data_IF_306397487568
#
_entry.id   IF_306397487568
#
_cell.length_a   1.000
_cell.length_b   1.000
_cell.length_c   1.000
_cell.angle_alpha   90.00
_cell.angle_beta   90.00
_cell.angle_gamma   90.00
#
_symmetry.space_group_name_H-M   'P 1'
#
loop_
_entity.id
_entity.type
_entity.pdbx_description
1 polymer ?
#
# COMPACT_ATOMS: atom_id res chain seq x y z
N UNK A 1 -16.46 -23.49 -15.07
CA UNK A 1 -16.10 -22.32 -15.77
C UNK A 1 -15.12 -21.81 -15.42
N UNK A 2 -13.64 -21.70 -16.72
CA UNK A 2 -12.25 -21.90 -16.05
C UNK A 2 -12.03 -20.63 -15.74
N UNK A 3 -11.59 -20.07 -14.65
CA UNK A 3 -11.52 -18.74 -14.24
C UNK A 3 -10.09 -18.33 -15.05
N UNK A 4 -9.87 -17.76 -16.14
CA UNK A 4 -9.05 -16.92 -16.46
C UNK A 4 -8.25 -16.07 -15.91
N UNK A 5 -7.37 -16.83 -15.20
CA UNK A 5 -6.44 -15.77 -14.88
C UNK A 5 -5.06 -15.04 -15.32
N UNK A 6 -5.10 -13.66 -15.64
CA UNK A 6 -4.29 -13.29 -16.23
C UNK A 6 -2.71 -13.43 -15.77
N UNK A 7 -1.89 -14.12 -16.87
CA UNK A 7 -0.29 -14.52 -15.88
C UNK A 7 0.18 -12.80 -15.59
N UNK A 8 1.12 -13.40 -14.31
CA UNK A 8 1.35 -12.35 -13.53
C UNK A 8 2.63 -11.99 -14.39
N UNK A 9 2.26 -10.79 -15.11
CA UNK A 9 3.57 -10.64 -16.19
C UNK A 9 4.60 -9.82 -14.98
N UNK A 10 5.45 -10.13 -14.18
CA UNK A 10 6.97 -10.07 -14.27
C UNK A 10 7.51 -9.96 -15.87
N UNK A 11 7.10 -9.03 -16.51
CA UNK A 11 7.96 -8.83 -17.99
C UNK A 11 9.46 -9.32 -17.75
N UNK A 12 9.52 -9.70 -18.57
CA UNK A 12 10.92 -10.38 -18.42
C UNK A 12 11.96 -9.68 -18.52
N UNK A 13 12.13 -8.83 -16.69
CA UNK A 13 13.49 -8.12 -16.22
C UNK A 13 14.69 -9.04 -16.36
N UNK A 14 14.29 -10.65 -16.15
CA UNK A 14 15.32 -11.15 -16.07
C UNK A 14 16.89 -10.59 -17.20
N UNK A 15 16.23 -9.92 -18.16
CA UNK A 15 17.75 -9.13 -18.91
C UNK A 15 18.12 -8.34 -19.24
N UNK A 16 17.81 -7.12 -18.03
CA UNK A 16 18.24 -5.59 -17.38
C UNK A 16 17.85 -5.05 -16.12
N UNK A 17 18.49 -6.22 -15.33
CA UNK A 17 19.28 -5.82 -14.41
C UNK A 17 20.42 -6.79 -13.95
N UNK A 18 21.49 -6.16 -14.93
CA UNK A 18 22.84 -6.84 -14.57
C UNK A 18 23.58 -5.82 -13.51
N UNK A 19 23.86 -6.53 -12.54
CA UNK A 19 24.31 -6.31 -11.03
C UNK A 19 23.22 -6.18 -9.73
N UNK A 20 22.50 -6.53 -10.22
CA UNK A 20 21.81 -7.74 -8.56
C UNK A 20 20.98 -8.62 -9.32
N UNK A 21 21.60 -9.77 -8.36
CA UNK A 21 20.84 -11.01 -8.16
C UNK A 21 19.32 -11.10 -7.48
N UNK A 22 18.74 -10.31 -8.30
CA UNK A 22 16.88 -10.55 -7.82
C UNK A 22 16.46 -11.28 -8.28
N UNK A 23 16.22 -13.04 -7.57
CA UNK A 23 15.82 -13.89 -7.82
C UNK A 23 13.82 -13.89 -8.17
N UNK A 24 13.75 -13.32 -8.87
CA UNK A 24 12.18 -13.20 -8.81
C UNK A 24 11.52 -14.70 -9.41
N UNK A 25 10.61 -14.67 -8.24
CA UNK A 25 9.80 -16.08 -8.22
C UNK A 25 9.00 -16.03 -9.63
N UNK A 26 8.41 -17.00 -10.42
CA UNK A 26 7.28 -16.96 -11.41
C UNK A 26 6.00 -16.53 -11.12
N UNK A 27 4.89 -16.11 -11.42
CA UNK A 27 3.65 -16.42 -11.37
C UNK A 27 3.21 -16.96 -10.42
N UNK A 28 3.36 -18.45 -10.88
CA UNK A 28 3.27 -19.72 -9.70
C UNK A 28 3.59 -19.89 -8.70
N UNK A 29 4.72 -19.61 -8.62
CA UNK A 29 5.49 -19.33 -7.21
C UNK A 29 5.16 -17.98 -6.27
N UNK A 30 4.63 -17.38 -7.25
CA UNK A 30 4.30 -16.13 -6.26
C UNK A 30 2.85 -16.15 -5.78
N UNK A 31 2.37 -17.16 -6.60
CA UNK A 31 0.47 -17.18 -6.10
C UNK A 31 0.49 -18.61 -5.11
N UNK A 32 1.19 -19.44 -5.04
CA UNK A 32 1.65 -20.69 -3.97
C UNK A 32 2.19 -20.07 -2.81
N UNK A 33 3.05 -18.91 -2.78
CA UNK A 33 3.72 -18.51 -1.51
C UNK A 33 2.38 -17.26 -0.68
N UNK A 34 2.13 -16.94 -1.79
CA UNK A 34 0.61 -15.66 -1.43
C UNK A 34 -0.33 -16.63 -0.67
N UNK A 35 -0.33 -17.76 -1.46
CA UNK A 35 -1.39 -19.21 -0.46
C UNK A 35 -0.99 -19.25 0.90
N UNK A 36 0.06 -19.04 1.56
CA UNK A 36 0.72 -19.42 2.64
C UNK A 36 0.92 -17.95 3.64
N UNK A 37 0.40 -16.56 3.26
CA UNK A 37 0.79 -15.62 4.11
C UNK A 37 1.47 -14.55 2.51
N UNK A 38 2.13 -13.64 3.32
CA UNK A 38 2.88 -12.73 2.75
C UNK A 38 3.92 -13.25 2.18
N UNK A 39 4.77 -12.44 1.58
CA UNK A 39 6.06 -12.96 0.34
C UNK A 39 6.80 -11.09 0.39
N UNK A 40 7.89 -11.39 1.01
CA UNK A 40 8.86 -10.58 0.95
C UNK A 40 9.75 -10.78 0.22
N UNK A 41 9.91 -9.71 -0.71
CA UNK A 41 11.38 -9.51 -1.71
C UNK A 41 12.49 -8.45 -1.63
N UNK A 42 13.32 -8.89 -1.22
CA UNK A 42 14.08 -8.10 -0.77
C UNK A 42 14.67 -7.21 -1.91
N UNK A 43 15.71 -6.20 -1.62
CA UNK A 43 16.14 -4.95 -2.80
C UNK A 43 15.51 -4.73 -3.88
N UNK A 44 14.35 -4.24 -3.58
CA UNK A 44 13.47 -3.52 -4.35
C UNK A 44 13.54 -2.13 -4.37
N UNK A 45 14.05 -1.42 -5.62
CA UNK A 45 13.95 -0.01 -5.93
C UNK A 45 12.48 0.66 -5.92
N UNK A 46 12.29 1.82 -5.91
CA UNK A 46 10.99 2.38 -6.03
C UNK A 46 10.76 2.43 -7.84
N UNK A 47 11.85 2.28 -8.87
CA UNK A 47 11.05 1.96 -9.80
C UNK A 47 10.71 0.80 -10.32
N UNK A 48 11.52 -0.35 -9.57
CA UNK A 48 11.11 -1.77 -9.46
C UNK A 48 10.06 -2.36 -8.91
N UNK A 49 9.94 -0.99 -7.94
CA UNK A 49 8.05 -1.52 -7.36
C UNK A 49 7.05 -0.81 -7.85
N UNK A 50 7.42 0.03 -8.93
CA UNK A 50 6.65 1.03 -9.80
C UNK A 50 5.57 0.01 -10.83
N UNK A 51 6.97 -0.67 -11.75
CA UNK A 51 6.67 -1.21 -12.78
C UNK A 51 6.28 -2.61 -12.61
N UNK A 52 6.49 -3.66 -11.25
CA UNK A 52 6.04 -4.38 -10.60
C UNK A 52 4.23 -3.71 -10.30
N UNK A 53 3.94 -2.65 -9.73
CA UNK A 53 2.80 -2.29 -9.69
C UNK A 53 1.59 -2.36 -10.92
N UNK A 54 2.55 -1.79 -11.54
CA UNK A 54 1.95 -1.52 -12.90
C UNK A 54 1.63 -2.98 -13.94
N UNK A 55 2.51 -3.67 -13.86
CA UNK A 55 2.37 -5.01 -14.50
C UNK A 55 1.25 -5.84 -13.45
N UNK A 56 1.21 -5.43 -12.53
CA UNK A 56 0.13 -6.47 -11.70
C UNK A 56 -0.85 -5.44 -10.66
N UNK A 57 -1.82 -4.72 -11.42
CA UNK A 57 -2.58 -3.80 -10.21
C UNK A 57 -3.20 -4.27 -10.28
N UNK A 58 -4.09 -5.78 -9.75
CA UNK A 58 -4.61 -6.59 -8.40
C UNK A 58 -3.97 -6.84 -7.41
N UNK A 59 -2.81 -7.07 -7.05
CA UNK A 59 -1.90 -7.34 -6.35
C UNK A 59 -1.91 -6.20 -5.48
N UNK A 60 -2.06 -6.09 -3.73
CA UNK A 60 -1.64 -5.64 -2.29
C UNK A 60 0.14 -5.73 -2.23
N UNK A 61 0.34 -4.34 -2.49
CA UNK A 61 1.90 -4.42 -2.58
C UNK A 61 2.08 -3.07 -1.24
N UNK A 62 3.44 -3.41 -0.56
CA UNK A 62 4.20 -2.31 0.06
C UNK A 62 5.47 -2.09 -0.28
N UNK A 63 6.12 -1.09 -0.80
CA UNK A 63 7.84 -0.92 -0.21
C UNK A 63 7.53 -0.41 0.98
N UNK A 64 8.55 -0.99 1.49
CA UNK A 64 9.18 -0.79 3.62
C UNK A 64 10.89 -1.40 3.25
N UNK A 65 11.15 -0.18 3.23
CA UNK A 65 12.90 -0.11 3.67
C UNK A 65 13.55 -0.81 2.67
N UNK A 66 13.30 -0.78 0.91
CA UNK A 66 14.01 -1.59 0.14
C UNK A 66 12.94 -3.01 -0.05
N UNK A 67 12.16 -3.37 0.33
CA UNK A 67 11.56 -4.48 0.44
C UNK A 67 10.53 -4.49 -0.02
N UNK A 68 10.05 -5.07 -1.03
CA UNK A 68 8.79 -5.13 -1.95
C UNK A 68 7.89 -6.48 -0.90
N UNK A 69 7.12 -5.99 -0.15
CA UNK A 69 6.14 -6.64 1.09
C UNK A 69 4.35 -7.27 -0.13
N UNK A 70 4.15 -8.22 -0.42
CA UNK A 70 3.17 -9.02 -1.14
C UNK A 70 1.86 -8.98 0.08
N UNK A 71 1.31 -8.76 -0.23
CA UNK A 71 -0.09 -9.00 0.75
C UNK A 71 -1.24 -9.94 0.12
N UNK A 72 -1.41 -10.95 0.24
CA UNK A 72 -2.81 -11.71 -0.32
C UNK A 72 -3.83 -11.16 0.26
N UNK A 73 -4.67 -11.41 -1.14
CA UNK A 73 -6.14 -10.96 -1.23
C UNK A 73 -7.02 -11.88 -0.71
N UNK A 74 -7.39 -11.84 0.92
CA UNK A 74 -8.22 -12.77 1.46
C UNK A 74 -9.32 -12.41 1.60
N UNK A 75 -10.24 -13.23 1.27
CA UNK A 75 -12.32 -13.26 1.19
C UNK A 75 -12.69 -13.10 2.69
N UNK A 76 -12.05 -14.01 3.63
CA UNK A 76 -12.23 -13.60 5.01
C UNK A 76 -11.87 -12.27 5.66
N UNK A 77 -11.18 -11.41 5.20
CA UNK A 77 -11.15 -10.36 5.59
C UNK A 77 -12.06 -9.09 4.62
N UNK A 78 -12.58 -9.71 3.58
CA UNK A 78 -13.61 -8.71 2.34
C UNK A 78 -14.55 -8.02 3.32
N UNK A 79 -15.30 -8.95 3.66
CA UNK A 79 -16.66 -7.75 3.94
C UNK A 79 -16.74 -7.08 5.08
N UNK A 80 -15.99 -7.38 5.91
CA UNK A 80 -15.32 -6.61 7.28
C UNK A 80 -14.75 -4.88 6.70
N UNK A 81 -13.50 -5.21 5.73
CA UNK A 81 -13.42 -4.29 4.78
C UNK A 81 -14.27 -3.31 4.34
N UNK A 82 -15.22 -4.10 3.29
CA UNK A 82 -16.23 -3.33 2.64
C UNK A 82 -17.04 -2.51 4.07
N UNK A 83 -17.90 -3.06 5.07
CA UNK A 83 -18.46 -2.64 6.08
C UNK A 83 -17.49 -1.48 6.71
N UNK A 84 -16.49 -1.63 6.57
CA UNK A 84 -15.35 -0.31 7.16
C UNK A 84 -14.96 0.96 6.70
N UNK A 85 -15.17 0.36 5.18
CA UNK A 85 -14.91 1.65 4.03
C UNK A 85 -16.10 2.44 4.07
N UNK A 86 -17.46 1.55 4.17
CA UNK A 86 -18.78 2.32 4.10
C UNK A 86 -18.78 3.19 5.14
N UNK A 87 -18.65 2.95 6.56
CA UNK A 87 -18.95 3.69 7.84
C UNK A 87 -17.70 4.71 7.33
N UNK A 88 -16.65 4.35 7.02
CA UNK A 88 -15.71 5.86 7.02
C UNK A 88 -16.16 6.60 5.85
N UNK A 89 -16.50 5.80 4.34
CA UNK A 89 -17.21 7.07 3.12
C UNK A 89 -18.15 7.96 4.07
N UNK A 90 -19.39 7.60 4.67
CA UNK A 90 -20.37 7.88 5.31
C UNK A 90 -19.91 9.15 6.12
N UNK A 91 -19.19 8.91 6.94
CA UNK A 91 -18.60 9.99 8.10
C UNK A 91 -17.72 11.21 7.45
N UNK A 92 -16.69 10.38 6.29
CA UNK A 92 -15.85 11.60 5.37
C UNK A 92 -17.08 12.68 4.31
N UNK A 93 -18.27 12.30 4.18
CA UNK A 93 -19.41 12.63 3.42
C UNK A 93 -19.77 13.50 4.56
N UNK A 94 -20.29 13.16 5.85
CA UNK A 94 -21.19 14.43 6.97
C UNK A 94 -19.87 15.45 7.09
N UNK A 95 -19.02 14.87 7.12
CA UNK A 95 -17.82 16.29 7.48
C UNK A 95 -16.97 16.64 6.33
N UNK A 96 -17.44 16.98 5.24
CA UNK A 96 -16.93 17.41 3.79
C UNK A 96 -16.04 18.48 3.71
N UNK A 97 -16.17 19.53 5.20
CA UNK A 97 -15.47 20.77 5.07
C UNK A 97 -14.14 20.25 5.54
N UNK A 98 -14.39 19.09 6.43
CA UNK A 98 -12.75 18.49 7.60
C UNK A 98 -11.92 17.66 6.14
N UNK A 99 -12.43 17.18 5.67
CA UNK A 99 -11.78 15.94 4.45
C UNK A 99 -11.25 16.63 3.14
N UNK A 100 -9.84 16.48 3.17
CA UNK A 100 -9.27 16.83 1.83
C UNK A 100 -9.42 15.29 1.20
N UNK A 101 -9.13 14.31 1.35
CA UNK A 101 -8.86 13.09 0.65
C UNK A 101 -9.45 12.06 1.72
N UNK A 102 -9.89 10.71 0.93
CA UNK A 102 -9.82 10.08 2.14
C UNK A 102 -9.95 8.73 0.49
N UNK A 103 -9.53 7.54 1.26
CA UNK A 103 -8.70 6.37 0.24
C UNK A 103 -9.35 4.68 0.43
N UNK A 104 -9.32 4.03 -0.02
CA UNK A 104 -9.86 2.23 0.12
C UNK A 104 -8.71 1.97 -0.47
N UNK A 105 -8.91 0.79 -0.03
CA UNK A 105 -7.63 -0.41 0.06
C UNK A 105 -6.63 -0.72 -1.54
N UNK A 106 -6.99 -0.09 -2.30
CA UNK A 106 -5.97 -0.15 -4.01
C UNK A 106 -5.54 0.96 -3.60
N UNK A 107 -5.63 2.05 -2.34
CA UNK A 107 -4.42 3.39 -2.80
C UNK A 107 -3.38 3.28 -1.98
N UNK A 108 -2.32 4.00 -2.22
CA UNK A 108 -0.90 4.29 -1.43
C UNK A 108 -0.42 5.37 -1.31
N UNK A 109 0.17 5.26 -1.18
CA UNK A 109 1.00 6.95 -0.20
C UNK A 109 2.53 7.01 0.08
N UNK A 110 3.20 8.14 -0.23
CA UNK A 110 4.73 7.55 -0.20
C UNK A 110 4.97 8.46 1.10
N UNK A 111 5.20 7.80 2.08
CA UNK A 111 4.96 8.03 3.93
C UNK A 111 6.48 8.14 4.54
N UNK A 112 6.78 9.22 4.54
CA UNK A 112 8.54 9.53 4.98
C UNK A 112 8.71 8.21 6.01
N UNK A 113 10.60 7.91 5.96
CA UNK A 113 10.66 6.65 6.84
C UNK A 113 11.57 7.05 7.98
N UNK A 114 11.41 8.51 8.29
CA UNK A 114 12.15 8.94 9.22
C UNK A 114 14.22 8.93 8.68
N UNK A 115 14.38 8.54 7.69
CA UNK A 115 15.81 8.45 7.75
C UNK A 115 16.02 9.42 6.23
N UNK A 116 15.29 10.20 5.73
CA UNK A 116 15.59 10.76 4.86
C UNK A 116 15.09 10.17 3.60
N UNK A 117 14.74 9.33 3.21
CA UNK A 117 13.40 8.91 2.45
C UNK A 117 12.26 8.41 2.42
N UNK A 118 11.30 7.30 1.79
CA UNK A 118 10.05 7.23 1.80
C UNK A 118 9.60 5.35 1.94
N UNK A 119 8.84 4.88 2.61
CA UNK A 119 8.13 3.80 2.35
C UNK A 119 6.48 4.59 1.30
N UNK A 120 6.29 3.43 0.69
CA UNK A 120 5.03 3.38 0.10
C UNK A 120 4.12 2.60 0.63
N UNK A 121 3.65 2.74 0.85
CA UNK A 121 2.44 1.75 1.94
C UNK A 121 0.91 2.33 1.61
N UNK A 122 0.12 0.82 1.06
CA UNK A 122 -1.13 0.95 1.13
C UNK A 122 -2.06 0.55 2.80
N UNK A 123 -2.73 2.02 3.37
CA UNK A 123 -3.81 0.96 4.15
C UNK A 123 -5.21 0.38 4.09
N UNK A 124 -6.10 -0.49 4.08
CA UNK A 124 -7.50 -0.63 4.21
C UNK A 124 -8.50 0.55 3.89
N UNK A 125 -8.22 1.60 4.42
CA UNK A 125 -8.90 2.76 4.56
C UNK A 125 -8.29 4.18 5.19
N UNK A 126 -8.14 5.20 4.73
CA UNK A 126 -7.47 6.06 4.88
C UNK A 126 -8.36 7.52 4.72
N UNK A 127 -8.03 8.43 5.58
CA UNK A 127 -8.38 10.17 5.38
C UNK A 127 -6.99 10.69 5.60
N UNK A 128 -7.01 11.90 4.62
CA UNK A 128 -5.98 13.36 4.52
C UNK A 128 -7.08 14.13 4.86
N UNK A 129 -7.18 14.89 6.22
CA UNK A 129 -7.73 16.27 6.69
C UNK A 129 -7.21 17.54 5.69
N UNK A 130 -8.44 18.11 5.52
CA UNK A 130 -8.23 19.46 4.20
C UNK A 130 -6.91 20.34 5.02
N UNK A 131 -7.16 20.91 6.27
CA UNK A 131 -5.86 21.93 6.47
C UNK A 131 -5.72 20.53 8.08
N UNK A 132 -4.01 20.93 8.15
CA UNK A 132 -3.29 21.99 7.26
C UNK A 132 -2.78 20.70 5.92
N UNK A 133 -3.09 19.94 6.19
CA UNK A 133 -2.12 18.81 5.25
C UNK A 133 -2.45 18.52 3.76
N UNK A 134 -3.74 18.08 3.42
CA UNK A 134 -4.29 18.38 2.46
C UNK A 134 -4.01 20.04 1.63
N UNK A 135 -4.53 20.73 1.80
CA UNK A 135 -4.16 22.28 1.32
C UNK A 135 -2.55 22.33 0.87
N UNK A 136 -2.12 22.14 1.87
CA UNK A 136 -0.42 21.94 2.18
C UNK A 136 0.11 21.36 0.79
N UNK A 137 -0.33 20.14 1.08
CA UNK A 137 0.14 19.85 0.17
C UNK A 137 -0.38 20.04 -1.23
N UNK A 138 -1.44 19.96 -1.88
CA UNK A 138 -2.06 20.84 -3.01
C UNK A 138 -0.98 21.80 -3.56
N UNK A 139 -1.01 23.05 -2.80
CA UNK A 139 -0.09 24.23 -2.82
C UNK A 139 1.15 24.26 -3.43
N UNK A 140 1.68 22.33 -2.79
CA UNK A 140 3.09 22.71 -3.19
C UNK A 140 3.61 21.19 -4.02
N UNK A 141 2.22 20.99 -4.62
CA UNK A 141 2.79 19.62 -5.58
C UNK A 141 2.93 20.14 -7.10
N UNK A 142 4.20 19.68 -7.32
CA UNK A 142 4.54 19.88 -8.58
C UNK A 142 3.83 19.84 -10.04
N UNK A 143 3.53 20.07 -10.99
CA UNK A 143 2.62 19.26 -11.68
C UNK A 143 3.63 18.64 -12.25
N UNK A 144 1.96 17.10 -12.27
CA UNK A 144 2.28 15.79 -12.62
C UNK A 144 3.68 15.78 -13.86
N UNK A 145 4.93 15.03 -13.62
CA UNK A 145 5.63 14.69 -15.21
C UNK A 145 5.53 13.43 -15.82
N UNK A 146 5.59 12.92 -16.76
CA UNK A 146 5.65 11.46 -17.13
C UNK A 146 6.91 11.30 -16.28
N UNK A 147 7.11 9.95 -15.64
CA UNK A 147 7.66 8.90 -15.45
C UNK A 147 7.69 9.16 -13.34
N UNK A 148 6.72 10.19 -12.35
CA UNK A 148 6.88 10.73 -11.31
C UNK A 148 5.74 9.78 -10.74
N UNK A 149 6.02 9.40 -9.42
CA UNK A 149 5.19 8.36 -8.71
C UNK A 149 3.77 8.67 -8.90
N UNK A 150 2.95 7.36 -8.59
CA UNK A 150 1.34 7.54 -8.65
C UNK A 150 1.06 7.38 -7.19
N UNK A 151 1.81 7.82 -6.43
CA UNK A 151 1.61 7.82 -4.91
C UNK A 151 1.87 9.41 -4.37
N UNK A 152 0.62 9.83 -3.37
CA UNK A 152 0.58 11.19 -3.48
C UNK A 152 1.83 11.14 -2.02
N UNK A 153 2.71 12.56 -1.54
CA UNK A 153 3.66 12.41 -0.79
C UNK A 153 2.82 13.05 0.22
N UNK A 154 1.67 12.47 0.69
CA UNK A 154 1.28 13.13 2.09
C UNK A 154 0.69 11.80 3.05
N UNK A 155 1.10 11.85 4.38
CA UNK A 155 0.64 10.82 5.31
C UNK A 155 -0.83 11.40 5.38
N UNK A 156 -1.33 9.91 5.36
CA UNK A 156 -3.03 10.23 6.12
C UNK A 156 -2.55 10.59 7.33
N UNK A 157 -3.57 11.39 8.03
CA UNK A 157 -3.74 11.83 9.43
C UNK A 157 -4.29 9.86 10.05
N UNK A 158 -5.65 9.73 9.30
CA UNK A 158 -6.03 8.30 9.99
C UNK A 158 -5.66 7.38 9.19
N UNK A 159 -5.18 6.40 9.16
CA UNK A 159 -5.25 4.88 8.53
C UNK A 159 -6.05 3.82 9.35
N UNK A 160 -6.80 2.58 8.44
CA UNK A 160 -7.25 1.64 9.41
C UNK A 160 -6.74 0.32 8.49
N UNK A 161 -5.99 -0.27 9.07
CA UNK A 161 -5.61 -1.54 8.74
C UNK A 161 -6.63 -2.80 9.39
N UNK A 162 -7.06 -3.34 9.15
CA UNK A 162 -7.52 -5.08 9.37
C UNK A 162 -6.70 -6.06 9.25
N UNK A 163 -6.10 -6.83 10.44
CA UNK A 163 -5.90 -7.81 10.42
C UNK A 163 -6.55 -9.23 9.86
N UNK A 164 -5.58 -9.97 9.22
CA UNK A 164 -6.06 -10.89 8.66
C UNK A 164 -5.19 -12.11 9.56
N UNK A 165 -5.92 -13.31 9.13
CA UNK A 165 -5.10 -14.45 10.22
C UNK A 165 -4.29 -15.19 9.46
N UNK A 166 -3.29 -14.66 8.69
CA UNK A 166 -2.23 -14.83 8.27
C UNK A 166 -1.39 -13.60 8.97
N UNK A 167 -1.63 -12.49 9.71
CA UNK A 167 -0.66 -11.57 10.59
C UNK A 167 -0.55 -12.02 11.41
N UNK A 168 0.80 -11.51 11.96
CA UNK A 168 0.68 -11.61 13.74
C UNK A 168 0.74 -10.37 13.95
N UNK A 169 0.46 -10.47 15.42
CA UNK A 169 0.47 -8.98 15.82
C UNK A 169 1.80 -8.06 15.77
N UNK A 170 2.87 -8.85 15.57
CA UNK A 170 4.23 -7.93 15.37
C UNK A 170 4.48 -7.36 14.01
N UNK A 171 3.52 -7.81 13.06
CA UNK A 171 3.31 -7.42 12.06
C UNK A 171 2.46 -6.29 11.50
N UNK A 172 1.10 -6.45 12.53
CA UNK A 172 0.34 -5.36 12.79
C UNK A 172 1.15 -4.09 13.33
N UNK A 173 1.72 -4.50 14.48
CA UNK A 173 1.95 -3.64 15.31
C UNK A 173 3.35 -2.70 14.58
N UNK A 174 4.10 -3.71 13.60
CA UNK A 174 5.74 -2.87 12.77
C UNK A 174 4.98 -1.71 11.74
N UNK A 175 4.07 -2.45 11.38
CA UNK A 175 3.33 -1.61 10.14
C UNK A 175 2.53 -0.51 10.88
N UNK A 176 1.84 -0.39 11.79
CA UNK A 176 1.43 0.95 12.74
C UNK A 176 2.30 2.03 12.90
N UNK A 177 3.52 1.28 13.05
CA UNK A 177 4.46 1.94 13.97
C UNK A 177 5.17 2.72 12.32
N UNK A 178 5.17 2.22 11.13
CA UNK A 178 5.58 3.18 9.89
C UNK A 178 4.74 4.24 9.70
N UNK A 179 3.54 4.12 10.00
CA UNK A 179 2.45 5.11 9.36
C UNK A 179 2.66 6.02 10.75
N UNK A 180 2.73 5.97 11.69
CA UNK A 180 3.08 6.96 12.84
C UNK A 180 4.43 7.50 12.74
N UNK A 181 5.64 6.62 12.57
CA UNK A 181 7.27 7.50 12.37
C UNK A 181 7.05 8.32 10.89
N UNK A 182 5.95 8.18 9.88
CA UNK A 182 5.61 8.77 9.20
C UNK A 182 4.83 10.19 9.22
N UNK A 183 4.02 10.13 10.42
CA UNK A 183 3.34 11.38 10.74
C UNK A 183 2.08 10.77 10.43
N UNK A 184 1.27 10.04 10.67
CA UNK A 184 -0.22 9.66 11.26
C UNK A 184 -0.20 9.60 12.68
N UNK A 185 -1.41 10.09 12.50
CA UNK A 185 -2.41 10.73 13.87
C UNK A 185 -3.18 9.44 14.52
N UNK A 186 -3.72 8.88 14.12
CA UNK A 186 -4.21 7.27 14.23
C UNK A 186 -4.18 6.71 13.41
N UNK A 187 -3.39 5.44 14.66
CA UNK A 187 -3.26 4.52 13.79
C UNK A 187 -3.42 3.68 14.74
N UNK A 188 -4.92 2.68 15.14
CA UNK A 188 -4.98 1.77 16.07
C UNK A 188 -5.24 0.83 15.09
N UNK A 189 -4.58 -0.54 15.31
CA UNK A 189 -5.00 -1.75 14.87
C UNK A 189 -6.18 -2.45 15.27
N UNK A 190 -7.56 -2.37 14.43
CA UNK A 190 -8.94 -3.09 15.11
C UNK A 190 -8.62 -4.19 15.51
N UNK A 191 -8.19 -4.70 16.39
CA UNK A 191 -8.48 -6.09 17.12
C UNK A 191 -9.85 -6.06 17.37
N UNK A 192 -10.65 -7.29 16.47
CA UNK A 192 -11.95 -7.95 16.99
C UNK A 192 -11.69 -8.76 16.70
#
# INVERSE_FOLDING_TARGET
MSSYIPPFIVSDCSQRVADSEVIIPTSEQVLERLAHGKLIVPNCSEQLFEEITHANPYLRMNLIEGQLELMPVLKETNAREAEIIGQLYIWCCANRNLVGQFGASQGAFRVPNGRGGFNILGPDASVVLSSPRWNAFLANQPPRRPGESNYPEVTPNFIIGIRSESDTALDVDRKMNLWMRGGAEGSRPIMM
#
